data_IF_689020795654
#
_entry.id   IF_689020795654
#
_cell.length_a   1.000
_cell.length_b   1.000
_cell.length_c   1.000
_cell.angle_alpha   90.00
_cell.angle_beta   90.00
_cell.angle_gamma   90.00
#
_symmetry.space_group_name_H-M   'P 1'
#
loop_
_entity.id
_entity.type
_entity.pdbx_description
1 polymer ?
#
# COMPACT_ATOMS: atom_id res chain seq x y z
N UNK A 1 -16.96 27.83 -55.26
CA UNK A 1 -15.78 26.47 -55.43
C UNK A 1 -14.76 26.71 -54.03
N UNK A 2 -15.26 25.87 -52.90
CA UNK A 2 -14.23 25.43 -51.72
C UNK A 2 -13.35 26.34 -51.32
N UNK A 3 -12.94 26.22 -50.02
CA UNK A 3 -13.50 24.96 -48.98
C UNK A 3 -13.00 25.72 -47.36
N UNK A 4 -13.68 25.33 -46.96
CA UNK A 4 -13.03 24.72 -44.80
C UNK A 4 -11.94 25.82 -44.73
N UNK A 5 -12.28 26.41 -43.53
CA UNK A 5 -12.39 25.47 -42.07
C UNK A 5 -11.08 25.31 -41.27
N UNK A 6 -10.37 26.00 -40.47
CA UNK A 6 -9.30 25.85 -39.20
C UNK A 6 -9.88 25.85 -38.02
N UNK A 7 -10.50 25.19 -37.16
CA UNK A 7 -10.49 25.05 -35.60
C UNK A 7 -8.98 25.28 -35.56
N UNK A 8 -8.87 26.08 -34.23
CA UNK A 8 -7.73 26.15 -33.61
C UNK A 8 -8.17 24.80 -32.69
N UNK A 9 -7.12 23.44 -32.37
CA UNK A 9 -7.54 22.62 -31.16
C UNK A 9 -6.56 23.09 -30.22
N UNK A 10 -7.10 23.74 -28.80
CA UNK A 10 -6.15 23.47 -27.78
C UNK A 10 -6.68 22.31 -27.81
N UNK A 11 -5.97 21.76 -27.54
CA UNK A 11 -5.81 20.43 -26.97
C UNK A 11 -5.51 20.42 -25.40
N UNK A 12 -6.56 20.46 -24.20
CA UNK A 12 -6.08 20.03 -22.83
C UNK A 12 -5.41 18.90 -22.84
N UNK A 13 -3.90 18.59 -22.18
CA UNK A 13 -3.56 17.51 -22.07
C UNK A 13 -4.05 17.16 -20.92
N UNK A 14 -4.82 16.60 -20.71
CA UNK A 14 -5.55 15.62 -19.66
C UNK A 14 -3.88 14.68 -18.98
N UNK A 15 -3.01 15.61 -18.11
CA UNK A 15 -2.14 14.10 -17.42
C UNK A 15 -3.17 13.37 -17.09
N UNK A 16 -2.87 12.25 -18.11
CA UNK A 16 -3.47 10.76 -16.90
C UNK A 16 -2.43 10.72 -16.33
N UNK A 17 -1.93 11.11 -14.80
CA UNK A 17 -1.22 10.70 -13.96
C UNK A 17 -1.20 9.03 -14.15
N UNK A 18 0.15 8.87 -14.67
CA UNK A 18 0.63 7.37 -14.29
C UNK A 18 0.71 6.68 -12.59
N UNK A 19 0.10 5.43 -12.93
CA UNK A 19 0.19 5.33 -11.27
C UNK A 19 1.00 5.17 -10.61
N UNK A 20 1.94 5.57 -9.60
CA UNK A 20 2.97 6.02 -8.80
C UNK A 20 3.51 3.95 -8.64
N UNK A 21 4.88 4.61 -9.28
CA UNK A 21 5.40 2.65 -9.22
C UNK A 21 5.02 2.08 -7.94
N UNK A 22 4.91 2.46 -6.67
CA UNK A 22 4.84 2.14 -5.40
C UNK A 22 3.17 2.05 -5.35
N UNK A 23 2.31 1.35 -6.50
CA UNK A 23 1.36 0.68 -6.26
C UNK A 23 0.94 -0.29 -7.02
N UNK A 24 1.75 -1.21 -6.78
CA UNK A 24 1.48 -2.71 -6.55
C UNK A 24 1.13 -3.37 -5.68
N UNK A 25 -0.67 -3.89 -5.37
CA UNK A 25 -1.04 -4.18 -3.64
C UNK A 25 0.43 -5.42 -3.58
N UNK A 26 0.77 -4.66 -2.86
CA UNK A 26 2.07 -5.90 -1.94
C UNK A 26 1.50 -7.29 -1.65
N UNK A 27 1.82 -8.48 -2.71
CA UNK A 27 1.19 -9.80 -2.38
C UNK A 27 2.22 -10.02 -0.81
N UNK A 28 2.57 -8.83 0.13
CA UNK A 28 2.94 -9.56 1.30
C UNK A 28 2.31 -9.84 2.04
N UNK A 29 3.38 -10.24 3.26
CA UNK A 29 2.62 -10.53 4.85
C UNK A 29 1.62 -9.25 5.33
N UNK A 30 1.51 -7.69 4.39
CA UNK A 30 0.27 -7.00 5.25
C UNK A 30 -0.62 -6.67 4.25
N UNK A 31 -0.85 -7.29 3.46
CA UNK A 31 -1.86 -7.39 2.52
C UNK A 31 -3.10 -8.49 3.19
N UNK A 32 -4.13 -8.22 2.90
CA UNK A 32 -5.21 -8.98 3.29
C UNK A 32 -6.78 -8.38 2.08
N UNK A 33 -7.23 -9.71 1.96
CA UNK A 33 -8.05 -9.68 0.73
C UNK A 33 -9.33 -10.49 1.17
N UNK A 34 -10.63 -9.64 1.28
CA UNK A 34 -12.22 -10.46 1.45
C UNK A 34 -13.03 -10.36 0.36
N UNK A 35 -14.13 -11.04 0.30
CA UNK A 35 -14.98 -11.45 -0.56
C UNK A 35 -16.65 -11.29 0.17
N UNK A 36 -16.87 -10.46 -0.18
CA UNK A 36 -18.69 -10.51 0.41
C UNK A 36 -19.46 -10.59 -0.90
N UNK A 37 -20.69 -11.61 -0.77
CA UNK A 37 -22.00 -11.18 -2.43
C UNK A 37 -21.44 -10.06 -3.16
N UNK A 38 -20.59 -11.16 -3.76
CA UNK A 38 -19.83 -10.46 -5.06
C UNK A 38 -19.02 -8.88 -5.26
N UNK A 39 -18.68 -8.64 -3.95
CA UNK A 39 -17.57 -7.28 -3.39
C UNK A 39 -16.42 -7.61 -3.38
N UNK A 40 -15.54 -7.25 -3.69
CA UNK A 40 -13.96 -8.03 -3.25
C UNK A 40 -13.55 -6.60 -2.12
N UNK A 41 -12.82 -6.93 -1.02
CA UNK A 41 -11.97 -5.85 -0.64
C UNK A 41 -10.63 -5.92 0.08
N UNK A 42 -9.60 -5.33 -0.86
CA UNK A 42 -8.20 -5.14 -0.60
C UNK A 42 -7.79 -4.05 0.36
N UNK A 43 -7.24 -4.76 1.57
CA UNK A 43 -6.37 -3.94 2.12
C UNK A 43 -5.09 -3.77 2.49
N UNK A 44 -4.13 -2.79 2.49
CA UNK A 44 -2.97 -2.96 2.24
C UNK A 44 -2.47 -1.98 3.38
N UNK A 45 -1.32 -1.85 4.34
CA UNK A 45 -0.58 -1.56 5.22
C UNK A 45 0.01 -0.16 4.09
N UNK A 46 0.06 1.15 4.66
CA UNK A 46 0.72 2.02 4.08
C UNK A 46 2.47 2.17 4.56
N UNK A 47 2.74 2.72 3.49
CA UNK A 47 4.30 2.59 3.76
C UNK A 47 4.86 3.27 4.92
N UNK A 48 5.65 2.99 5.47
CA UNK A 48 6.71 3.43 6.83
C UNK A 48 6.30 3.17 8.03
N UNK A 49 4.87 2.56 8.43
CA UNK A 49 4.46 1.68 8.92
C UNK A 49 5.52 0.01 9.94
N UNK A 50 6.18 0.02 9.10
CA UNK A 50 6.66 -1.56 9.03
C UNK A 50 8.22 -1.09 8.89
N UNK A 51 9.01 -1.42 10.06
CA UNK A 51 10.58 -0.82 9.67
C UNK A 51 10.98 -1.79 9.50
N UNK A 52 12.00 -1.67 8.49
CA UNK A 52 13.43 -2.17 7.41
C UNK A 52 13.82 -3.23 8.50
N UNK A 53 14.34 -2.76 9.69
CA UNK A 53 14.92 -4.02 11.12
C UNK A 53 13.95 -5.19 10.76
N UNK A 54 12.74 -4.45 11.47
CA UNK A 54 11.73 -5.65 11.54
C UNK A 54 11.39 -6.53 10.22
N UNK A 55 11.34 -6.41 9.45
CA UNK A 55 11.21 -7.21 8.17
C UNK A 55 12.50 -7.93 7.77
N UNK A 56 13.79 -7.58 8.09
CA UNK A 56 15.10 -8.29 8.24
C UNK A 56 15.37 -9.26 9.41
N UNK A 57 15.00 -9.18 10.50
CA UNK A 57 14.80 -10.25 11.47
C UNK A 57 14.10 -11.24 11.34
N UNK A 58 12.51 -10.32 10.61
CA UNK A 58 11.30 -11.21 10.98
C UNK A 58 11.42 -12.43 9.52
N UNK A 59 12.44 -11.85 8.45
CA UNK A 59 13.07 -13.27 7.41
C UNK A 59 13.90 -13.85 7.86
N UNK A 60 14.95 -13.76 9.10
CA UNK A 60 16.21 -14.44 8.95
C UNK A 60 15.52 -15.64 10.21
N UNK A 61 16.00 -16.90 9.28
CA UNK A 61 16.45 -18.20 9.76
C UNK A 61 17.25 -18.11 11.11
N UNK A 62 17.17 -19.06 12.02
CA UNK A 62 18.27 -19.26 12.76
C UNK A 62 18.58 -18.00 13.94
N UNK A 63 17.84 -17.43 14.24
CA UNK A 63 17.74 -15.87 14.95
C UNK A 63 18.33 -16.33 16.77
N UNK A 64 19.32 -15.47 16.99
CA UNK A 64 19.89 -15.50 17.81
C UNK A 64 18.93 -14.91 19.18
N UNK A 65 19.18 -15.03 20.47
CA UNK A 65 18.54 -14.57 21.73
C UNK A 65 18.19 -13.24 21.51
N UNK A 66 19.33 -12.51 21.44
CA UNK A 66 19.77 -10.97 21.19
C UNK A 66 18.81 -10.61 19.99
N UNK A 67 18.60 -11.42 19.04
CA UNK A 67 17.95 -10.90 17.89
C UNK A 67 16.29 -11.53 17.86
N UNK A 68 16.11 -12.19 18.66
CA UNK A 68 14.22 -12.71 19.29
C UNK A 68 14.00 -11.60 19.94
N UNK A 69 14.92 -10.97 21.29
CA UNK A 69 14.69 -10.03 22.40
C UNK A 69 14.43 -8.49 21.35
N UNK A 70 15.49 -8.52 20.23
CA UNK A 70 15.15 -7.21 19.48
C UNK A 70 14.00 -6.91 18.60
N UNK A 71 13.38 -8.57 17.91
CA UNK A 71 12.32 -9.06 17.12
C UNK A 71 10.87 -8.09 18.11
N UNK A 72 11.26 -8.50 19.33
CA UNK A 72 9.80 -8.14 20.32
C UNK A 72 10.11 -7.38 20.67
N UNK A 73 10.96 -6.31 20.98
CA UNK A 73 10.83 -5.16 21.29
C UNK A 73 10.24 -4.40 19.88
N UNK A 74 10.74 -4.56 18.43
CA UNK A 74 10.61 -3.94 17.54
C UNK A 74 8.91 -4.14 17.44
N UNK A 75 8.72 -5.35 17.79
CA UNK A 75 6.61 -5.68 17.53
C UNK A 75 6.27 -4.85 18.67
N UNK A 76 6.84 -4.78 20.10
CA UNK A 76 6.21 -3.68 20.94
C UNK A 76 5.80 -2.46 20.68
N UNK A 77 6.68 -1.78 19.99
CA UNK A 77 7.00 -0.45 19.67
C UNK A 77 6.42 -0.78 18.59
N UNK A 78 6.19 -1.19 17.56
CA UNK A 78 5.50 -1.07 16.54
C UNK A 78 3.75 -1.16 17.07
N UNK A 79 3.53 -1.92 17.31
CA UNK A 79 1.80 -1.62 18.09
C UNK A 79 1.46 -0.72 18.58
N UNK A 80 2.73 0.11 20.09
CA UNK A 80 2.47 1.20 20.49
C UNK A 80 2.00 2.16 19.64
N UNK A 81 3.15 2.06 18.61
CA UNK A 81 2.54 3.55 17.55
C UNK A 81 1.43 3.12 16.63
N UNK A 82 0.97 2.17 16.47
CA UNK A 82 0.09 1.96 14.96
C UNK A 82 -1.26 1.66 16.20
N UNK A 83 -1.58 1.31 17.75
CA UNK A 83 -2.65 1.25 18.12
C UNK A 83 -3.82 2.42 18.55
N UNK A 84 -2.96 3.75 18.77
CA UNK A 84 -3.69 5.06 19.00
C UNK A 84 -3.76 5.65 17.28
N UNK A 85 -3.47 4.89 16.01
CA UNK A 85 -3.89 5.99 14.71
C UNK A 85 -5.46 4.99 14.71
N UNK A 86 -6.00 6.27 13.45
CA UNK A 86 -7.06 5.55 12.84
C UNK A 86 -6.65 4.90 11.64
N UNK A 87 -7.53 4.12 11.67
CA UNK A 87 -7.10 3.00 9.99
C UNK A 87 -7.29 3.71 9.01
N UNK A 88 -7.46 4.82 8.66
CA UNK A 88 -6.85 5.28 7.58
C UNK A 88 -5.95 5.73 7.94
N UNK A 89 -5.20 5.80 8.53
CA UNK A 89 -3.42 6.53 8.38
C UNK A 89 -3.22 5.25 8.67
N UNK A 90 -3.44 3.74 8.80
CA UNK A 90 -2.65 2.98 8.78
C UNK A 90 -2.66 1.87 7.84
N UNK A 91 -4.05 2.04 6.74
CA UNK A 91 -4.70 1.22 5.37
C UNK A 91 -4.78 2.12 4.19
N UNK A 92 -4.77 1.51 3.32
CA UNK A 92 -5.35 1.60 2.10
C UNK A 92 -6.20 0.59 1.71
N UNK A 93 -7.68 1.23 1.16
CA UNK A 93 -8.35 -0.17 1.17
C UNK A 93 -9.10 0.61 -0.32
N UNK A 94 -9.22 -0.98 -1.45
CA UNK A 94 -9.85 -0.97 -2.89
C UNK A 94 -10.74 -2.03 -2.58
N UNK A 95 -12.19 -0.85 -3.14
CA UNK A 95 -13.31 -1.99 -3.48
C UNK A 95 -13.54 -2.22 -4.85
N UNK A 96 -13.98 -3.37 -5.12
CA UNK A 96 -14.13 -3.97 -6.72
C UNK A 96 -15.25 -4.82 -6.72
N UNK A 97 -16.10 -5.13 -7.64
CA UNK A 97 -16.66 -6.16 -7.70
C UNK A 97 -16.09 -7.49 -8.37
N UNK A 98 -16.35 -8.18 -7.64
CA UNK A 98 -16.34 -10.16 -8.50
C UNK A 98 -16.76 -10.29 -9.62
#
# INVERSE_FOLDING_TARGET
MRREGARHPSSGTSVRSAPSPWHRPSKGKYYFRFSYRGTVVEVTIRPGHVRGEFIELARKEGRSAEEETRLAALKREMRDRLVPLAPEDVYDAKVSRA
#
